data_IF_118387229551
#
_entry.id   IF_118387229551
#
_cell.length_a   1.000
_cell.length_b   1.000
_cell.length_c   1.000
_cell.angle_alpha   90.00
_cell.angle_beta   90.00
_cell.angle_gamma   90.00
#
_symmetry.space_group_name_H-M   'P 1'
#
loop_
_entity.id
_entity.type
_entity.pdbx_description
1 polymer ?
#
# COMPACT_ATOMS: atom_id res chain seq x y z
N UNK A 1 -30.30 -14.92 9.34
CA UNK A 1 -29.16 -16.30 10.05
C UNK A 1 -28.08 -15.22 10.33
N UNK A 2 -27.80 -14.81 11.38
CA UNK A 2 -26.38 -14.68 11.71
C UNK A 2 -25.35 -15.48 11.20
N UNK A 3 -24.59 -15.26 10.01
CA UNK A 3 -23.50 -16.27 9.69
C UNK A 3 -22.33 -16.34 11.10
N UNK A 4 -22.30 -17.19 11.42
CA UNK A 4 -21.51 -17.52 12.93
C UNK A 4 -19.99 -17.13 11.67
N UNK A 5 -19.32 -16.47 12.52
CA UNK A 5 -17.80 -15.68 12.23
C UNK A 5 -17.23 -17.25 12.48
N UNK A 6 -16.51 -18.10 11.66
CA UNK A 6 -15.48 -18.55 11.42
C UNK A 6 -14.51 -18.17 12.45
N UNK A 7 -14.04 -18.75 13.68
CA UNK A 7 -12.95 -17.92 14.12
C UNK A 7 -11.38 -18.24 13.14
N UNK A 8 -10.20 -17.58 13.42
CA UNK A 8 -9.01 -17.74 12.76
C UNK A 8 -8.83 -18.69 12.92
N UNK A 9 -7.51 -19.34 12.87
CA UNK A 9 -6.85 -20.50 13.63
C UNK A 9 -5.22 -19.54 13.99
N UNK A 10 -4.77 -20.42 15.05
CA UNK A 10 -3.60 -19.87 15.16
C UNK A 10 -2.93 -21.36 16.07
N UNK A 11 -1.95 -21.18 14.84
CA UNK A 11 -0.90 -22.42 15.52
C UNK A 11 0.16 -22.20 16.62
N UNK A 12 -0.04 -22.91 17.55
CA UNK A 12 0.59 -22.60 18.64
C UNK A 12 2.15 -23.68 18.74
N UNK A 13 3.26 -23.60 18.39
CA UNK A 13 4.77 -24.75 18.23
C UNK A 13 5.63 -24.23 19.26
N UNK A 14 5.11 -24.81 20.44
CA UNK A 14 5.49 -24.57 21.82
C UNK A 14 5.91 -25.97 22.98
N UNK A 15 7.37 -26.50 23.41
CA UNK A 15 7.30 -28.15 23.35
C UNK A 15 7.08 -28.21 24.94
N UNK A 16 6.88 -26.82 25.63
CA UNK A 16 6.26 -27.03 27.33
C UNK A 16 4.98 -27.29 27.32
N UNK A 17 4.79 -28.33 27.76
CA UNK A 17 3.26 -28.51 28.06
C UNK A 17 2.51 -27.08 28.57
N UNK A 18 3.34 -26.98 30.02
CA UNK A 18 2.61 -25.52 30.54
C UNK A 18 2.38 -23.92 29.71
N UNK A 19 3.47 -23.75 29.06
CA UNK A 19 3.77 -22.63 28.37
C UNK A 19 2.64 -23.17 26.95
N UNK A 20 2.54 -23.94 26.62
CA UNK A 20 1.48 -23.93 25.28
C UNK A 20 -0.52 -23.91 25.88
N UNK A 21 -0.17 -24.72 26.95
CA UNK A 21 -1.86 -24.83 27.96
C UNK A 21 -1.73 -23.05 28.08
N UNK A 22 -1.03 -21.95 28.79
CA UNK A 22 -1.12 -20.86 29.01
C UNK A 22 -1.51 -20.32 27.61
N UNK A 23 -0.75 -20.43 26.66
CA UNK A 23 -0.78 -19.74 25.10
C UNK A 23 -2.42 -19.93 24.94
N UNK A 24 -3.07 -20.80 24.92
CA UNK A 24 -3.95 -22.08 24.51
C UNK A 24 -5.14 -20.87 25.43
N UNK A 25 -5.14 -21.02 26.85
CA UNK A 25 -6.36 -20.34 27.68
C UNK A 25 -5.98 -18.78 27.07
N UNK A 26 -5.03 -18.11 27.03
CA UNK A 26 -5.27 -16.82 26.39
C UNK A 26 -6.17 -16.66 25.12
N UNK A 27 -5.75 -17.04 24.37
CA UNK A 27 -6.46 -17.26 23.00
C UNK A 27 -7.59 -18.38 22.42
N UNK A 28 -7.90 -19.25 23.15
CA UNK A 28 -9.09 -20.51 22.89
C UNK A 28 -10.39 -19.30 22.84
N UNK A 29 -10.47 -18.47 23.32
CA UNK A 29 -11.86 -17.99 23.54
C UNK A 29 -12.26 -16.79 21.87
N UNK A 30 -10.84 -16.47 21.60
CA UNK A 30 -11.43 -15.73 20.29
C UNK A 30 -10.70 -16.32 18.97
N UNK A 31 -10.10 -17.02 19.33
CA UNK A 31 -9.65 -18.29 18.53
C UNK A 31 -9.51 -20.07 17.92
N UNK A 32 -9.51 -20.24 16.85
CA UNK A 32 -9.10 -21.80 16.85
C UNK A 32 -7.69 -22.15 17.52
N UNK A 33 -7.20 -23.41 18.31
CA UNK A 33 -6.04 -23.63 18.40
C UNK A 33 -5.55 -24.83 17.92
N UNK A 34 -4.31 -24.96 16.94
CA UNK A 34 -3.39 -25.93 16.51
C UNK A 34 -2.35 -25.50 17.74
N UNK A 35 -2.03 -27.09 18.03
CA UNK A 35 -0.67 -27.22 18.94
C UNK A 35 0.27 -28.18 18.46
N UNK A 36 1.19 -27.55 18.50
CA UNK A 36 2.41 -28.32 18.39
C UNK A 36 3.59 -28.48 19.19
N UNK A 37 4.13 -29.70 19.70
CA UNK A 37 5.13 -30.18 20.56
C UNK A 37 6.84 -29.68 20.02
N UNK A 38 7.10 -30.10 18.48
CA UNK A 38 8.26 -29.38 17.70
C UNK A 38 8.04 -28.86 16.48
N UNK A 39 8.99 -28.50 16.37
CA UNK A 39 8.81 -27.92 14.61
C UNK A 39 8.71 -28.40 13.56
N UNK A 40 8.82 -30.34 13.87
CA UNK A 40 7.75 -31.16 12.72
C UNK A 40 6.31 -31.39 12.69
N UNK A 41 5.78 -31.43 13.90
CA UNK A 41 4.71 -31.00 14.05
C UNK A 41 4.07 -29.57 13.37
N UNK A 42 4.72 -28.60 13.93
CA UNK A 42 4.06 -27.31 13.15
C UNK A 42 4.39 -27.46 11.82
N UNK A 43 5.34 -28.19 11.68
CA UNK A 43 5.47 -27.92 9.81
C UNK A 43 4.45 -29.39 9.20
N UNK A 44 4.10 -29.97 10.15
CA UNK A 44 2.74 -31.02 9.43
C UNK A 44 1.81 -30.03 9.74
N UNK A 45 1.20 -29.25 10.53
CA UNK A 45 0.07 -28.91 10.94
C UNK A 45 0.20 -27.62 9.90
N UNK A 46 0.90 -27.02 9.68
CA UNK A 46 1.02 -26.04 8.44
C UNK A 46 0.94 -26.82 6.64
N UNK A 47 1.08 -27.91 6.65
CA UNK A 47 0.81 -28.58 5.80
C UNK A 47 -0.82 -29.30 5.77
N UNK A 48 -1.22 -29.82 6.60
CA UNK A 48 -2.51 -30.14 6.33
C UNK A 48 -3.54 -28.94 6.62
N UNK A 49 -3.64 -27.75 6.91
CA UNK A 49 -4.57 -26.80 7.24
C UNK A 49 -3.43 -25.00 6.73
N UNK A 50 -2.58 -25.27 5.84
CA UNK A 50 -1.96 -23.90 5.55
C UNK A 50 -3.24 -22.70 5.21
N UNK A 51 -4.42 -22.91 4.53
CA UNK A 51 -5.50 -21.71 4.03
C UNK A 51 -5.91 -21.57 5.30
N UNK A 52 -6.03 -22.13 6.66
CA UNK A 52 -7.15 -21.59 7.62
C UNK A 52 -5.73 -21.37 8.84
N UNK A 53 -5.07 -21.15 8.49
CA UNK A 53 -3.77 -21.04 9.60
C UNK A 53 -3.41 -19.42 9.13
N UNK A 54 -4.11 -18.47 10.28
CA UNK A 54 -4.46 -16.73 10.06
C UNK A 54 -2.83 -16.46 11.00
N UNK A 55 -2.46 -16.83 11.69
CA UNK A 55 -0.99 -17.15 12.14
C UNK A 55 -0.25 -17.79 13.11
N UNK A 56 1.06 -17.60 13.37
CA UNK A 56 2.02 -18.65 14.17
C UNK A 56 2.32 -18.19 15.13
N UNK A 57 2.27 -18.79 16.35
CA UNK A 57 3.41 -18.68 17.49
C UNK A 57 4.37 -19.79 17.46
N UNK A 58 5.41 -19.25 17.56
CA UNK A 58 6.57 -20.61 17.36
C UNK A 58 7.81 -19.70 18.51
N UNK A 59 7.95 -21.17 19.29
CA UNK A 59 8.89 -20.62 20.45
C UNK A 59 10.35 -21.39 19.74
N UNK A 60 11.73 -20.87 19.94
CA UNK A 60 12.67 -21.00 18.88
C UNK A 60 13.28 -22.01 19.24
N UNK A 61 13.08 -22.14 20.77
CA UNK A 61 13.92 -23.66 21.65
C UNK A 61 12.96 -24.73 21.78
N UNK A 62 13.04 -26.05 20.53
CA UNK A 62 12.37 -26.77 20.57
C UNK A 62 13.12 -27.97 20.00
N UNK A 63 12.27 -29.35 20.69
CA UNK A 63 13.33 -30.81 20.84
C UNK A 63 13.03 -31.16 19.51
N UNK A 64 13.59 -32.06 18.74
CA UNK A 64 13.77 -32.51 16.92
C UNK A 64 14.25 -31.35 15.92
N UNK A 65 13.11 -30.18 15.84
CA UNK A 65 13.82 -29.25 14.95
C UNK A 65 13.08 -28.06 15.79
N UNK A 66 13.78 -26.80 15.99
CA UNK A 66 13.74 -25.85 16.71
C UNK A 66 12.64 -25.04 15.76
N UNK A 67 12.25 -23.64 16.41
CA UNK A 67 12.04 -22.87 15.62
C UNK A 67 12.34 -21.64 14.12
N UNK A 68 13.58 -21.84 14.21
CA UNK A 68 14.49 -21.53 12.92
C UNK A 68 14.41 -22.49 12.09
N UNK A 69 14.13 -23.55 12.15
CA UNK A 69 13.85 -24.94 10.87
C UNK A 69 12.26 -24.62 10.29
N UNK A 70 11.34 -24.33 11.42
CA UNK A 70 10.45 -23.91 10.98
C UNK A 70 10.52 -22.74 9.64
N UNK A 71 10.84 -21.50 10.43
CA UNK A 71 11.34 -20.52 9.46
C UNK A 71 11.71 -20.63 8.32
N UNK A 72 12.76 -21.67 8.21
CA UNK A 72 13.22 -21.85 7.28
C UNK A 72 12.65 -22.77 6.06
N UNK A 73 12.00 -23.40 6.52
CA UNK A 73 10.25 -23.90 5.89
C UNK A 73 9.85 -23.16 5.19
N UNK A 74 9.09 -22.52 6.03
CA UNK A 74 8.39 -21.61 5.89
C UNK A 74 8.50 -20.40 4.50
N UNK A 75 9.82 -19.70 4.84
CA UNK A 75 10.86 -19.35 3.31
C UNK A 75 10.78 -19.74 1.98
N UNK A 76 11.32 -21.06 2.24
CA UNK A 76 11.36 -22.34 1.19
C UNK A 76 10.49 -22.09 0.88
N UNK A 77 9.12 -22.57 1.24
CA UNK A 77 8.00 -22.36 0.47
C UNK A 77 7.40 -21.55 0.34
N UNK A 78 7.95 -20.40 0.48
CA UNK A 78 7.15 -18.68 0.41
C UNK A 78 5.93 -18.75 1.59
N UNK A 79 5.69 -18.90 2.55
CA UNK A 79 4.95 -19.64 3.09
C UNK A 79 4.80 -18.07 4.48
N UNK A 80 6.18 -17.66 4.38
CA UNK A 80 6.74 -16.50 5.46
C UNK A 80 5.76 -15.23 4.80
N UNK A 81 5.55 -15.22 3.33
CA UNK A 81 4.97 -13.70 2.74
C UNK A 81 3.07 -13.82 3.07
N UNK A 82 2.48 -15.35 3.57
CA UNK A 82 1.06 -15.34 3.69
C UNK A 82 1.55 -15.41 5.08
N UNK A 83 1.50 -16.08 6.40
CA UNK A 83 1.29 -16.73 7.55
C UNK A 83 2.17 -15.74 8.58
N UNK A 84 1.76 -14.88 9.31
CA UNK A 84 2.57 -14.00 9.57
C UNK A 84 3.14 -14.92 11.11
N UNK A 85 4.68 -14.87 11.88
CA UNK A 85 4.60 -15.24 13.10
C UNK A 85 5.34 -14.56 13.68
N UNK A 86 4.83 -14.96 15.19
CA UNK A 86 5.12 -14.19 16.14
C UNK A 86 6.12 -15.33 16.89
N UNK A 87 7.51 -14.77 17.51
CA UNK A 87 8.21 -15.37 18.03
C UNK A 87 8.10 -14.98 19.70
N UNK A 88 7.86 -16.53 20.42
CA UNK A 88 8.20 -16.51 21.87
C UNK A 88 9.51 -17.03 22.29
N UNK A 89 10.33 -16.27 23.34
CA UNK A 89 11.47 -16.96 23.48
C UNK A 89 12.07 -16.17 25.42
N UNK A 90 12.97 -16.66 25.47
CA UNK A 90 13.46 -16.76 26.64
C UNK A 90 15.17 -15.83 26.35
N UNK A 91 15.35 -15.90 24.79
CA UNK A 91 16.82 -15.51 24.75
C UNK A 91 16.51 -13.78 23.90
N UNK A 92 17.37 -13.17 24.71
CA UNK A 92 17.47 -11.63 24.03
C UNK A 92 18.76 -11.96 23.68
N UNK A 93 19.17 -12.83 22.72
CA UNK A 93 20.66 -12.44 21.90
C UNK A 93 20.38 -11.67 20.47
N UNK A 94 21.33 -11.35 19.69
CA UNK A 94 21.22 -10.42 18.59
C UNK A 94 20.67 -11.27 17.44
N UNK A 95 21.25 -12.43 17.39
CA UNK A 95 20.79 -13.53 16.64
C UNK A 95 19.25 -13.77 16.55
N UNK A 96 18.50 -13.63 16.85
CA UNK A 96 16.87 -13.88 17.41
C UNK A 96 16.49 -12.33 16.47
N UNK A 97 16.97 -11.55 16.76
CA UNK A 97 16.60 -10.49 16.17
C UNK A 97 17.09 -10.12 14.64
N UNK A 98 18.13 -10.58 14.40
CA UNK A 98 18.73 -10.84 12.56
C UNK A 98 17.73 -11.83 11.92
N UNK A 99 17.44 -13.14 12.47
CA UNK A 99 17.25 -14.11 11.47
C UNK A 99 15.53 -13.47 11.49
N UNK A 100 14.72 -13.01 12.66
CA UNK A 100 13.43 -12.95 12.36
C UNK A 100 13.42 -11.64 11.46
N UNK A 101 13.63 -10.68 11.44
CA UNK A 101 13.77 -9.92 10.04
C UNK A 101 14.28 -10.32 8.72
N UNK A 102 14.99 -11.26 8.94
CA UNK A 102 14.96 -12.16 7.29
C UNK A 102 14.02 -13.07 6.97
N UNK A 103 13.42 -13.68 7.84
CA UNK A 103 11.84 -14.31 7.67
C UNK A 103 10.94 -13.26 8.25
N UNK A 104 10.89 -12.43 7.92
CA UNK A 104 9.32 -11.75 8.20
C UNK A 104 8.99 -11.95 9.04
N UNK A 105 9.44 -11.95 10.35
CA UNK A 105 9.06 -12.30 11.45
C UNK A 105 8.44 -10.97 12.26
N UNK A 106 6.71 -11.07 12.43
CA UNK A 106 5.81 -9.67 12.90
C UNK A 106 6.13 -9.13 13.80
N UNK A 107 6.62 -10.33 14.87
CA UNK A 107 7.37 -9.38 16.17
C UNK A 107 7.41 -10.96 17.04
N UNK A 108 8.16 -10.03 18.15
CA UNK A 108 9.19 -11.04 19.03
C UNK A 108 8.87 -10.88 20.39
N UNK A 109 8.32 -11.69 21.02
CA UNK A 109 7.88 -11.66 22.33
C UNK A 109 8.47 -12.37 23.49
N UNK A 110 9.19 -11.95 24.71
CA UNK A 110 10.24 -12.41 25.15
C UNK A 110 9.37 -13.08 26.74
N UNK A 111 9.84 -14.24 27.22
CA UNK A 111 9.41 -15.16 27.97
C UNK A 111 9.91 -14.10 29.42
N UNK A 112 9.52 -14.10 30.34
CA UNK A 112 7.82 -14.27 30.66
C UNK A 112 7.09 -12.83 30.37
N UNK A 113 5.87 -13.23 29.48
CA UNK A 113 4.99 -11.76 29.04
C UNK A 113 3.67 -11.76 29.71
N UNK A 114 3.11 -10.70 29.53
CA UNK A 114 1.84 -10.80 30.18
C UNK A 114 0.92 -10.89 29.32
N UNK A 115 -0.20 -11.44 29.59
CA UNK A 115 -1.33 -11.95 28.77
C UNK A 115 -2.25 -10.61 27.97
N UNK A 116 -1.85 -10.00 28.38
CA UNK A 116 -3.25 -8.42 27.58
C UNK A 116 -1.71 -8.36 26.62
N UNK A 117 -0.43 -7.87 26.28
CA UNK A 117 0.51 -7.80 25.43
C UNK A 117 0.87 -8.61 24.21
N UNK A 118 0.81 -10.03 24.75
CA UNK A 118 0.24 -11.36 23.60
C UNK A 118 -0.54 -11.24 23.18
N UNK A 119 -1.99 -11.14 23.94
CA UNK A 119 -3.22 -10.70 22.91
C UNK A 119 -3.47 -9.93 21.71
N UNK A 120 -2.88 -8.63 22.48
CA UNK A 120 -2.76 -7.06 21.74
C UNK A 120 -1.77 -7.75 20.06
N UNK A 121 -0.54 -8.14 20.11
CA UNK A 121 -0.06 -8.21 18.82
C UNK A 121 -0.73 -9.95 18.10
N UNK A 122 -1.09 -10.69 18.87
CA UNK A 122 -2.30 -11.66 17.80
C UNK A 122 -3.15 -11.06 17.85
N UNK A 123 -4.36 -9.91 18.21
CA UNK A 123 -5.39 -9.48 17.46
C UNK A 123 -4.81 -8.72 16.10
N UNK A 124 -4.09 -7.81 16.58
CA UNK A 124 -3.17 -7.04 15.65
C UNK A 124 -2.97 -7.70 13.95
N UNK A 125 -2.09 -8.88 14.46
CA UNK A 125 -1.76 -9.43 13.25
C UNK A 125 -2.63 -10.20 12.76
N UNK A 126 -3.62 -10.88 13.41
CA UNK A 126 -4.64 -11.83 12.40
C UNK A 126 -5.36 -11.07 11.94
N UNK A 127 -5.66 -9.36 12.82
CA UNK A 127 -6.39 -8.44 11.10
C UNK A 127 -5.95 -7.75 10.60
N UNK A 128 -4.59 -7.71 10.71
CA UNK A 128 -4.20 -7.59 9.37
C UNK A 128 -3.99 -8.12 8.30
N UNK A 129 -3.57 -9.73 8.42
CA UNK A 129 -3.95 -11.27 7.14
C UNK A 129 -4.65 -10.75 6.89
N UNK A 130 -6.60 -10.99 7.75
CA UNK A 130 -7.44 -10.69 7.13
C UNK A 130 -7.57 -9.81 6.25
N UNK A 131 -7.32 -8.59 6.60
CA UNK A 131 -7.36 -7.51 5.24
C UNK A 131 -7.02 -7.65 4.38
N UNK A 132 -5.42 -8.25 4.35
CA UNK A 132 -4.85 -8.26 3.44
C UNK A 132 -5.28 -9.59 2.63
N UNK A 133 -5.89 -10.41 2.81
CA UNK A 133 -6.43 -11.53 2.03
C UNK A 133 -7.73 -11.19 1.16
N UNK A 134 -8.86 -10.07 1.89
CA UNK A 134 -9.80 -9.23 1.91
C UNK A 134 -10.03 -8.70 0.66
N UNK A 135 -8.44 -7.72 0.59
CA UNK A 135 -7.89 -6.88 0.07
C UNK A 135 -7.73 -7.27 -1.33
N UNK A 136 -6.93 -8.58 -1.49
CA UNK A 136 -6.64 -9.54 -2.41
C UNK A 136 -7.91 -10.12 -3.50
N UNK A 137 -8.96 -10.50 -2.66
CA UNK A 137 -10.02 -11.03 -3.27
C UNK A 137 -10.76 -9.95 -3.76
N UNK A 138 -11.05 -8.77 -3.37
CA UNK A 138 -11.25 -7.71 -3.75
C UNK A 138 -10.56 -6.75 -4.83
N UNK A 139 -9.20 -7.37 -5.08
CA UNK A 139 -8.79 -6.52 -6.20
C UNK A 139 -9.10 -7.68 -7.44
N UNK A 140 -8.89 -9.33 -7.19
CA UNK A 140 -9.05 -10.20 -8.15
C UNK A 140 -10.36 -9.83 -8.91
N UNK A 141 -11.27 -9.62 -8.06
CA UNK A 141 -13.21 -9.78 -8.25
C UNK A 141 -12.90 -8.38 -8.98
N UNK A 142 -12.66 -7.14 -8.74
CA UNK A 142 -12.40 -6.03 -9.62
C UNK A 142 -11.74 -6.15 -10.72
N UNK A 143 -10.25 -6.16 -10.47
CA UNK A 143 -10.08 -6.31 -11.90
C UNK A 143 -10.68 -7.72 -12.77
N UNK A 144 -10.71 -8.43 -12.63
CA UNK A 144 -11.67 -8.75 -13.80
C UNK A 144 -12.63 -8.64 -14.14
N UNK A 145 -13.31 -7.78 -13.15
CA UNK A 145 -14.63 -7.38 -13.71
C UNK A 145 -14.20 -6.11 -15.03
N UNK A 146 -13.06 -5.20 -13.94
CA UNK A 146 -12.45 -4.31 -15.23
C UNK A 146 -11.79 -4.75 -16.70
N UNK A 147 -10.96 -5.95 -16.48
CA UNK A 147 -10.81 -6.71 -17.65
C UNK A 147 -11.40 -6.82 -18.74
N UNK A 148 -12.80 -7.74 -18.06
CA UNK A 148 -13.56 -8.16 -18.97
C UNK A 148 -14.46 -6.38 -19.48
N UNK A 149 -14.66 -5.34 -18.71
CA UNK A 149 -15.36 -4.33 -18.83
C UNK A 149 -13.84 -3.14 -19.92
N UNK A 150 -12.75 -3.77 -19.93
CA UNK A 150 -11.82 -3.16 -21.10
C UNK A 150 -12.03 -3.69 -22.48
N UNK A 151 -12.27 -5.18 -22.17
CA UNK A 151 -12.18 -6.16 -23.67
C UNK A 151 -13.55 -6.02 -24.34
N UNK A 152 -14.75 -5.58 -23.36
CA UNK A 152 -15.53 -5.01 -24.06
C UNK A 152 -15.92 -3.86 -24.84
N UNK A 153 -15.38 -2.91 -24.10
CA UNK A 153 -15.19 -1.34 -24.26
C UNK A 153 -13.90 -1.61 -26.14
N UNK A 154 -13.06 -2.43 -25.57
CA UNK A 154 -12.15 -2.34 -27.01
C UNK A 154 -12.43 -3.40 -28.44
N UNK A 155 -13.29 -4.07 -28.20
CA UNK A 155 -14.29 -5.20 -28.89
C UNK A 155 -15.40 -3.84 -29.63
N UNK A 156 -16.08 -2.95 -28.74
CA UNK A 156 -17.30 -2.45 -29.47
C UNK A 156 -16.63 -1.26 -30.32
N UNK A 157 -15.69 -0.75 -29.97
CA UNK A 157 -14.93 0.91 -30.30
C UNK A 157 -14.41 -0.04 -31.96
N UNK A 158 -14.14 -0.72 -32.64
CA UNK A 158 -12.91 -1.05 -33.14
C UNK A 158 -11.70 -0.18 -33.44
N UNK A 159 -11.53 -0.65 -31.81
CA UNK A 159 -9.83 0.67 -31.83
C UNK A 159 -8.88 0.48 -32.65
N UNK A 160 -8.96 1.35 -33.61
CA UNK A 160 -7.67 2.15 -34.21
C UNK A 160 -7.01 2.11 -33.00
N UNK A 161 -5.61 2.38 -32.48
CA UNK A 161 -5.12 2.27 -31.59
C UNK A 161 -5.16 3.62 -31.04
N UNK A 162 -6.40 3.93 -30.23
CA UNK A 162 -6.83 4.98 -29.49
C UNK A 162 -5.80 5.31 -28.35
N UNK A 163 -5.68 6.52 -28.68
CA UNK A 163 -4.79 6.77 -27.34
C UNK A 163 -5.42 6.46 -25.84
N UNK A 164 -4.52 6.27 -24.97
CA UNK A 164 -3.94 5.64 -23.79
C UNK A 164 -4.91 6.40 -22.82
N UNK A 165 -4.56 7.47 -22.92
CA UNK A 165 -5.26 9.08 -22.39
C UNK A 165 -7.00 8.73 -22.42
N UNK A 166 -7.90 8.41 -23.35
CA UNK A 166 -8.87 7.92 -23.64
C UNK A 166 -9.61 6.97 -23.17
N UNK A 167 -8.95 5.90 -23.25
CA UNK A 167 -9.41 4.87 -22.72
C UNK A 167 -9.14 4.47 -21.17
N UNK A 168 -8.06 5.56 -20.46
CA UNK A 168 -8.02 5.52 -19.01
C UNK A 168 -9.34 6.78 -18.68
N UNK A 169 -9.33 7.71 -18.94
CA UNK A 169 -10.39 8.30 -18.49
C UNK A 169 -11.78 7.95 -19.06
N UNK A 170 -12.26 7.01 -19.72
CA UNK A 170 -13.55 6.30 -19.93
C UNK A 170 -13.59 5.33 -18.44
N UNK A 171 -12.22 4.54 -18.48
CA UNK A 171 -12.16 3.53 -17.29
C UNK A 171 -12.55 4.03 -15.81
N UNK A 172 -11.95 5.59 -15.51
CA UNK A 172 -11.92 5.68 -14.58
C UNK A 172 -13.29 6.87 -14.03
N UNK A 173 -13.26 7.22 -15.18
CA UNK A 173 -15.18 7.72 -15.04
C UNK A 173 -15.98 6.86 -14.53
N UNK A 174 -16.33 5.75 -15.17
CA UNK A 174 -17.44 4.20 -14.37
C UNK A 174 -16.76 4.08 -13.16
N UNK A 175 -15.45 4.14 -12.13
CA UNK A 175 -14.89 3.59 -11.53
C UNK A 175 -14.93 4.35 -9.98
N UNK A 176 -14.31 5.66 -10.33
CA UNK A 176 -14.56 6.64 -10.20
C UNK A 176 -15.15 8.19 -10.40
N UNK A 177 -16.46 8.13 -10.25
CA UNK A 177 -17.11 9.45 -10.87
C UNK A 177 -17.15 10.74 -10.04
N UNK A 178 -16.80 11.11 -10.89
CA UNK A 178 -16.77 13.07 -9.64
C UNK A 178 -15.89 13.52 -9.87
N UNK A 179 -14.16 13.06 -10.14
CA UNK A 179 -13.11 12.89 -10.16
C UNK A 179 -12.78 13.88 -11.40
N UNK A 180 -13.38 14.35 -12.72
CA UNK A 180 -12.92 14.53 -13.67
C UNK A 180 -12.29 16.18 -13.69
N UNK A 181 -12.70 16.63 -12.62
CA UNK A 181 -12.10 18.33 -12.67
C UNK A 181 -10.43 18.17 -11.86
N UNK A 182 -10.66 17.29 -10.72
CA UNK A 182 -9.55 16.78 -9.79
C UNK A 182 -8.43 16.36 -10.71
N UNK A 183 -8.74 15.32 -11.37
CA UNK A 183 -7.82 14.44 -12.43
C UNK A 183 -7.52 15.58 -13.71
N UNK A 184 -8.01 16.54 -14.30
CA UNK A 184 -7.94 17.42 -14.93
C UNK A 184 -7.06 18.60 -14.03
N UNK A 185 -7.09 18.98 -13.50
CA UNK A 185 -6.15 19.69 -12.57
C UNK A 185 -4.74 19.26 -12.04
N UNK A 186 -4.69 17.79 -11.70
CA UNK A 186 -3.49 16.87 -11.85
C UNK A 186 -2.67 16.52 -12.76
N UNK A 187 -3.33 16.61 -13.72
CA UNK A 187 -2.68 16.39 -14.69
C UNK A 187 -1.62 17.52 -15.71
N UNK A 188 -2.80 18.46 -15.49
CA UNK A 188 -2.37 20.14 -15.69
C UNK A 188 -1.22 20.65 -14.99
N UNK A 189 -1.20 20.07 -13.61
CA UNK A 189 0.00 20.91 -12.78
C UNK A 189 0.87 19.75 -12.79
N UNK A 190 1.25 18.35 -13.09
CA UNK A 190 1.98 17.72 -13.44
C UNK A 190 2.65 18.06 -14.66
N UNK A 191 1.94 17.78 -15.54
CA UNK A 191 2.50 18.72 -16.93
C UNK A 191 3.57 19.82 -16.87
N UNK A 192 2.89 20.80 -16.03
CA UNK A 192 4.21 22.55 -15.86
C UNK A 192 5.58 21.72 -15.27
N UNK A 193 4.68 20.83 -13.77
CA UNK A 193 6.71 20.45 -13.37
C UNK A 193 7.02 19.48 -13.96
N UNK A 194 6.95 18.61 -15.05
CA UNK A 194 7.52 18.07 -15.74
C UNK A 194 8.44 19.08 -17.03
N UNK A 195 8.00 19.80 -17.17
CA UNK A 195 8.49 20.64 -18.23
C UNK A 195 9.54 21.56 -18.01
N UNK A 196 8.89 21.85 -16.45
CA UNK A 196 9.96 22.70 -16.36
C UNK A 196 10.88 22.38 -15.38
N UNK A 197 10.71 20.73 -14.76
CA UNK A 197 12.28 19.81 -14.30
C UNK A 197 12.64 19.76 -15.54
N UNK A 198 12.09 19.04 -16.48
CA UNK A 198 12.95 18.79 -17.54
C UNK A 198 13.95 19.71 -18.50
N UNK A 199 13.86 21.00 -18.37
CA UNK A 199 14.33 22.44 -19.16
C UNK A 199 15.55 22.59 -18.24
N UNK A 200 15.20 22.31 -16.55
CA UNK A 200 15.99 22.82 -15.85
C UNK A 200 17.08 22.01 -14.93
N UNK A 201 16.72 20.71 -14.88
CA UNK A 201 17.55 19.43 -14.41
C UNK A 201 17.78 18.43 -15.73
N UNK A 202 18.02 18.45 -16.41
CA UNK A 202 18.49 17.31 -17.40
C UNK A 202 18.66 16.20 -16.80
N UNK A 203 19.61 16.39 -15.55
CA UNK A 203 19.86 15.05 -14.75
C UNK A 203 18.67 14.14 -15.01
N UNK A 204 17.57 14.51 -14.42
CA UNK A 204 16.09 13.54 -14.28
C UNK A 204 16.10 12.54 -15.76
N UNK A 205 16.69 12.75 -16.95
CA UNK A 205 16.09 12.25 -17.91
C UNK A 205 14.91 12.52 -18.80
N UNK A 206 14.07 13.34 -18.57
CA UNK A 206 12.89 13.57 -18.74
C UNK A 206 12.97 14.13 -20.35
N UNK A 207 12.11 13.78 -20.68
CA UNK A 207 11.57 14.17 -22.36
C UNK A 207 10.22 14.28 -22.46
N UNK A 208 9.73 15.73 -23.75
CA UNK A 208 8.84 15.57 -23.94
C UNK A 208 7.56 14.20 -24.38
N UNK A 209 7.98 13.22 -24.57
CA UNK A 209 7.86 11.96 -24.96
C UNK A 209 7.36 11.09 -23.44
N UNK A 210 8.57 11.07 -22.70
CA UNK A 210 8.47 10.66 -21.34
C UNK A 210 7.51 11.92 -20.48
N UNK A 211 7.42 13.01 -20.32
CA UNK A 211 6.61 13.93 -19.77
C UNK A 211 4.93 13.71 -20.10
N UNK A 212 5.41 13.28 -21.27
CA UNK A 212 3.65 12.60 -21.85
C UNK A 212 2.84 11.61 -21.26
N UNK A 213 4.25 10.38 -21.19
CA UNK A 213 3.87 9.29 -20.44
C UNK A 213 3.35 9.83 -19.11
N UNK A 214 4.33 10.21 -18.16
CA UNK A 214 4.11 10.57 -16.72
C UNK A 214 2.42 11.54 -16.73
N UNK A 215 2.49 12.36 -17.60
CA UNK A 215 1.25 13.16 -17.54
C UNK A 215 -0.41 12.32 -18.02
N UNK A 216 0.15 11.24 -18.56
CA UNK A 216 -0.99 10.27 -18.97
C UNK A 216 -1.56 9.58 -17.64
N UNK A 217 -0.22 8.72 -17.48
CA UNK A 217 -0.18 8.12 -16.45
C UNK A 217 -1.05 8.59 -15.33
N UNK A 218 -0.22 10.00 -14.60
CA UNK A 218 -0.81 10.67 -13.55
C UNK A 218 -2.27 10.26 -12.96
N UNK A 219 -3.39 10.09 -14.09
CA UNK A 219 -4.55 9.45 -13.94
C UNK A 219 -4.48 8.08 -13.51
N UNK A 220 -4.16 7.90 -12.94
CA UNK A 220 -4.14 6.61 -12.36
C UNK A 220 -4.00 6.32 -10.94
N UNK A 221 -3.49 7.81 -10.57
CA UNK A 221 -2.75 8.17 -9.08
C UNK A 221 -3.83 7.61 -8.04
N UNK A 222 -4.88 7.79 -8.32
CA UNK A 222 -6.40 7.70 -7.20
C UNK A 222 -6.88 6.39 -7.08
N UNK A 223 -6.42 5.55 -8.12
CA UNK A 223 -6.66 4.11 -8.10
C UNK A 223 -7.06 3.41 -7.07
N UNK A 224 -6.49 2.88 -6.33
CA UNK A 224 -6.52 2.81 -5.31
C UNK A 224 -7.97 2.83 -4.10
N UNK A 225 -8.70 4.35 -4.78
CA UNK A 225 -9.97 4.32 -4.07
C UNK A 225 -10.69 3.46 -3.97
N UNK A 226 -10.87 2.83 -5.29
CA UNK A 226 -11.82 1.87 -6.12
C UNK A 226 -12.05 0.60 -5.51
N UNK A 227 -10.36 -0.04 -4.42
CA UNK A 227 -10.33 -1.04 -3.29
C UNK A 227 -10.83 -0.50 -2.05
N UNK A 228 -10.78 0.70 -1.74
CA UNK A 228 -10.65 1.51 -0.87
C UNK A 228 -10.99 2.83 -0.61
N UNK A 229 -12.75 3.00 -0.84
CA UNK A 229 -13.61 4.25 -0.93
C UNK A 229 -13.57 5.15 0.56
N UNK A 230 -13.78 6.38 -0.26
CA UNK A 230 -13.59 7.01 1.20
C UNK A 230 -14.80 7.04 1.76
N UNK A 231 -16.11 6.20 1.59
CA UNK A 231 -16.97 5.55 2.19
C UNK A 231 -16.43 4.98 3.90
N UNK A 232 -15.51 4.71 3.46
CA UNK A 232 -14.76 3.82 4.77
C UNK A 232 -14.11 4.94 5.72
N UNK A 233 -14.30 5.52 5.44
CA UNK A 233 -14.04 6.51 6.55
C UNK A 233 -14.97 8.41 6.86
N UNK A 234 -16.50 7.87 6.64
CA UNK A 234 -17.30 8.59 7.23
C UNK A 234 -17.64 8.51 8.41
N UNK A 235 -18.06 7.49 8.57
CA UNK A 235 -18.39 7.60 10.09
C UNK A 235 -17.09 8.09 11.33
N UNK A 236 -17.68 9.02 11.74
CA UNK A 236 -17.07 9.56 12.66
C UNK A 236 -15.51 9.36 13.17
N UNK A 237 -14.77 8.21 12.87
CA UNK A 237 -13.60 7.76 12.92
C UNK A 237 -12.64 8.21 12.04
N UNK A 238 -12.34 9.30 10.86
CA UNK A 238 -11.94 8.89 10.21
C UNK A 238 -10.23 9.57 10.40
N UNK A 239 -10.40 10.08 11.96
CA UNK A 239 -9.05 10.23 12.68
C UNK A 239 -8.62 9.07 13.15
N UNK A 240 -8.62 8.00 13.20
CA UNK A 240 -8.52 6.31 13.82
C UNK A 240 -7.55 6.47 13.53
N UNK A 241 -6.57 5.59 14.48
CA UNK A 241 -5.28 4.65 13.87
C UNK A 241 -6.07 3.37 12.62
N UNK A 242 -7.38 3.20 12.96
CA UNK A 242 -7.26 2.19 11.75
C UNK A 242 -7.62 2.51 10.53
N UNK A 243 -8.51 4.14 10.43
CA UNK A 243 -9.11 4.84 9.13
C UNK A 243 -7.13 4.97 8.56
N UNK A 244 -6.48 5.54 9.13
CA UNK A 244 -5.50 5.69 8.62
C UNK A 244 -4.69 4.54 8.19
N UNK A 245 -4.36 3.73 8.58
CA UNK A 245 -3.90 2.16 8.07
C UNK A 245 -4.11 1.97 6.80
N UNK A 246 -6.23 2.10 7.04
CA UNK A 246 -6.76 1.93 5.35
C UNK A 246 -6.00 2.57 4.19
N UNK A 247 -6.21 3.94 4.51
CA UNK A 247 -5.61 5.28 3.67
C UNK A 247 -4.26 4.58 3.18
N UNK A 248 -3.52 4.12 3.76
CA UNK A 248 -2.03 3.74 3.49
C UNK A 248 -1.91 2.47 2.72
N UNK A 249 -2.84 1.56 2.68
CA UNK A 249 -3.00 0.55 1.74
C UNK A 249 -3.58 0.58 0.33
N UNK A 250 -4.27 2.25 0.11
CA UNK A 250 -4.10 2.65 -0.96
C UNK A 250 -3.37 2.33 -2.19
N UNK A 251 -2.05 3.15 -1.89
CA UNK A 251 -0.92 2.80 -2.67
C UNK A 251 -0.66 1.25 -3.08
N UNK A 252 -0.94 0.59 -2.58
CA UNK A 252 -0.35 -1.05 -2.66
C UNK A 252 -1.55 -1.80 -3.67
N UNK A 253 -2.43 -1.40 -3.37
CA UNK A 253 -3.76 -2.05 -4.08
C UNK A 253 -4.02 -1.37 -5.34
N UNK A 254 -3.78 -0.24 -5.50
CA UNK A 254 -3.85 0.67 -6.70
C UNK A 254 -2.72 0.08 -7.80
N UNK A 255 -1.59 -0.13 -7.22
CA UNK A 255 -0.53 -0.29 -8.30
C UNK A 255 -0.47 -1.86 -8.82
N UNK A 256 -0.75 -2.40 -7.65
CA UNK A 256 -1.46 -3.91 -8.09
C UNK A 256 -2.48 -4.29 -9.28
N UNK A 257 -3.74 -2.95 -9.34
CA UNK A 257 -4.78 -3.65 -9.84
C UNK A 257 -3.96 -2.36 -11.65
N UNK A 258 -3.14 -1.82 -11.77
CA UNK A 258 -2.53 -1.10 -12.67
C UNK A 258 -1.68 -2.27 -13.22
N UNK A 259 -0.99 -2.88 -12.77
CA UNK A 259 0.06 -4.31 -12.92
C UNK A 259 -1.28 -5.28 -13.87
N UNK A 260 -2.03 -6.06 -12.96
CA UNK A 260 -3.31 -6.93 -13.62
C UNK A 260 -3.73 -6.37 -14.70
N UNK A 261 -4.34 -5.04 -14.53
CA UNK A 261 -5.11 -4.59 -15.55
C UNK A 261 -4.27 -4.39 -17.08
N UNK A 262 -3.52 -3.99 -16.98
CA UNK A 262 -1.91 -3.53 -18.49
C UNK A 262 -1.58 -4.42 -18.78
N UNK A 263 -1.52 -5.59 -17.86
CA UNK A 263 -0.02 -6.91 -18.43
C UNK A 263 0.22 -6.96 -19.62
N UNK A 264 -1.24 -7.38 -20.62
CA UNK A 264 -0.71 -7.75 -22.11
C UNK A 264 -1.40 -6.73 -22.95
N UNK A 265 -0.89 -5.48 -22.22
CA UNK A 265 -2.04 -4.14 -23.72
C UNK A 265 -0.92 -3.59 -24.24
N UNK A 266 0.47 -3.75 -24.17
CA UNK A 266 1.56 -3.38 -25.09
C UNK A 266 1.89 -2.02 -24.59
N UNK A 267 1.33 -1.42 -23.20
CA UNK A 267 1.53 0.09 -22.76
C UNK A 267 2.60 -0.47 -21.63
N UNK A 268 3.84 -0.75 -22.22
CA UNK A 268 4.74 -1.04 -20.96
C UNK A 268 5.27 0.28 -19.98
N UNK A 269 5.41 1.20 -20.94
CA UNK A 269 6.07 2.43 -20.26
C UNK A 269 4.97 3.09 -19.10
N UNK A 270 3.82 3.07 -20.02
CA UNK A 270 2.69 3.59 -19.09
C UNK A 270 2.15 2.85 -17.97
N UNK A 271 2.12 1.45 -18.07
CA UNK A 271 1.85 0.20 -16.70
C UNK A 271 3.27 1.01 -16.00
N UNK A 272 4.23 1.11 -16.45
CA UNK A 272 5.56 1.24 -15.34
C UNK A 272 5.46 2.30 -14.33
N UNK A 273 5.13 3.54 -15.12
CA UNK A 273 5.05 5.17 -15.04
C UNK A 273 3.36 5.16 -13.78
N UNK A 274 2.39 4.50 -13.88
CA UNK A 274 1.47 4.60 -13.79
C UNK A 274 1.68 3.68 -12.27
N UNK A 275 1.84 2.48 -12.15
CA UNK A 275 2.57 1.56 -10.91
C UNK A 275 3.29 2.66 -10.23
N UNK A 276 4.60 2.69 -10.44
CA UNK A 276 5.53 3.48 -9.80
C UNK A 276 4.68 5.21 -9.34
N UNK A 277 3.90 5.68 -10.09
CA UNK A 277 2.74 6.68 -9.29
C UNK A 277 2.17 6.47 -8.49
N UNK A 278 1.30 5.70 -8.92
CA UNK A 278 0.23 4.89 -7.70
C UNK A 278 0.82 4.69 -6.35
N UNK A 279 2.06 3.94 -6.32
CA UNK A 279 2.88 2.74 -5.41
C UNK A 279 3.35 4.45 -4.42
N UNK A 280 4.38 4.86 -4.87
CA UNK A 280 5.05 5.86 -4.71
C UNK A 280 4.60 7.35 -4.24
N UNK A 281 3.62 7.95 -4.73
CA UNK A 281 3.55 9.54 -4.44
C UNK A 281 3.27 9.69 -3.29
N UNK A 282 3.30 9.06 -2.02
CA UNK A 282 3.15 9.53 -1.04
C UNK A 282 3.97 9.12 0.10
N UNK A 283 5.44 9.20 -0.81
CA UNK A 283 6.45 8.78 -0.36
C UNK A 283 7.01 10.39 0.02
N UNK A 284 8.02 10.30 0.87
CA UNK A 284 8.77 11.85 1.60
C UNK A 284 10.03 11.49 1.44
N UNK A 285 10.59 12.55 1.02
CA UNK A 285 12.23 12.99 0.48
C UNK A 285 12.71 12.60 1.78
N UNK A 286 12.14 12.98 3.29
CA UNK A 286 12.68 12.41 4.56
C UNK A 286 12.66 11.24 5.06
N UNK A 287 11.72 10.46 4.12
CA UNK A 287 11.67 9.18 4.89
C UNK A 287 10.39 8.55 5.65
N UNK A 288 9.64 9.64 5.39
CA UNK A 288 8.43 9.31 6.85
C UNK A 288 7.19 9.10 6.03
N UNK A 289 7.03 9.06 4.25
CA UNK A 289 6.33 8.64 3.55
C UNK A 289 6.02 7.17 3.49
N UNK A 290 4.79 6.60 2.83
CA UNK A 290 4.46 5.13 3.07
C UNK A 290 3.81 4.56 1.33
N UNK A 291 4.13 3.61 1.10
CA UNK A 291 3.89 2.50 1.75
C UNK A 291 5.02 2.13 2.52
N UNK A 292 5.95 2.14 1.40
CA UNK A 292 7.05 1.49 2.19
C UNK A 292 8.11 2.21 2.93
N UNK A 293 8.35 3.32 2.53
CA UNK A 293 9.20 4.44 3.78
C UNK A 293 10.54 4.61 2.97
N UNK A 294 10.56 5.12 1.27
CA UNK A 294 12.32 5.29 0.70
C UNK A 294 11.99 6.74 1.00
N UNK A 295 13.05 6.58 0.63
CA UNK A 295 13.84 8.22 1.08
C UNK A 295 15.29 8.88 -0.01
N UNK A 296 14.71 10.28 -0.38
CA UNK A 296 15.56 10.77 -1.62
C UNK A 296 15.23 10.35 -2.75
N UNK A 297 16.35 9.69 -3.10
CA UNK A 297 16.42 9.55 -4.92
C UNK A 297 16.22 7.82 -4.95
N UNK A 298 15.58 6.92 -3.99
CA UNK A 298 15.05 5.97 -4.04
C UNK A 298 13.51 6.15 -4.81
N UNK A 299 13.21 7.17 -4.34
CA UNK A 299 11.62 7.65 -4.99
C UNK A 299 11.52 7.52 -6.22
N UNK A 300 10.94 7.38 -6.78
CA UNK A 300 11.06 7.66 -8.29
C UNK A 300 10.53 8.60 -8.68
N UNK A 301 11.07 9.44 -9.42
CA UNK A 301 10.80 11.39 -9.76
C UNK A 301 9.77 11.40 -10.76
N UNK A 302 8.84 10.07 -11.33
CA UNK A 302 7.81 10.42 -11.48
C UNK A 302 6.74 10.81 -10.58
N UNK A 303 7.06 9.94 -9.20
CA UNK A 303 5.78 9.66 -8.64
C UNK A 303 5.84 11.14 -7.63
N UNK A 304 7.42 11.58 -7.61
CA UNK A 304 7.60 12.92 -6.57
C UNK A 304 6.73 14.28 -7.32
N UNK A 305 7.05 14.10 -8.19
CA UNK A 305 6.28 15.14 -9.28
C UNK A 305 4.63 15.30 -9.10
N UNK A 306 4.14 13.86 -9.42
CA UNK A 306 2.56 13.78 -9.09
C UNK A 306 2.24 14.23 -7.64
N UNK A 307 2.88 13.25 -6.56
CA UNK A 307 2.99 13.64 -5.25
C UNK A 307 2.45 15.40 -4.86
N UNK A 308 3.93 15.93 -4.90
CA UNK A 308 3.62 17.19 -5.34
C UNK A 308 2.31 18.23 -5.77
N UNK A 309 1.99 17.18 -7.40
CA UNK A 309 1.20 17.98 -7.66
C UNK A 309 0.15 17.83 -6.80
N UNK A 310 -0.63 16.76 -6.69
CA UNK A 310 -1.55 16.07 -5.56
C UNK A 310 -1.40 16.87 -4.58
N UNK A 311 -0.83 16.99 -3.67
CA UNK A 311 -0.31 17.91 -2.13
C UNK A 311 -1.18 19.37 -2.76
N UNK A 312 -0.66 20.09 -3.81
CA UNK A 312 -1.01 21.53 -3.94
C UNK A 312 -2.60 21.16 -4.60
N UNK A 313 -2.73 20.93 -5.30
CA UNK A 313 -4.33 19.92 -6.00
C UNK A 313 -5.29 20.33 -4.42
N UNK A 314 -4.92 19.11 -3.44
CA UNK A 314 -5.64 19.08 -2.21
C UNK A 314 -5.56 20.23 -1.43
N UNK A 315 -4.73 20.88 -1.49
CA UNK A 315 -4.77 22.13 -0.46
C UNK A 315 -5.32 23.09 -1.32
N UNK A 316 -5.30 23.38 -2.87
CA UNK A 316 -6.42 24.31 -3.25
C UNK A 316 -7.13 24.60 -3.09
N UNK A 317 -8.18 23.00 -3.99
CA UNK A 317 -9.19 22.69 -4.19
C UNK A 317 -9.78 22.07 -2.90
N UNK A 318 -10.75 22.48 -2.35
CA UNK A 318 -11.17 21.57 -0.96
C UNK A 318 -12.68 20.92 -1.90
N UNK A 319 -12.78 19.88 -0.71
CA UNK A 319 -13.81 18.83 -1.38
C UNK A 319 -15.44 19.58 -0.95
N UNK A 320 -15.20 20.47 -0.32
CA UNK A 320 -16.74 21.46 -0.42
C UNK A 320 -17.06 22.61 -1.62
N UNK A 321 -15.85 22.00 -2.69
CA UNK A 321 -16.08 23.10 -3.63
C UNK A 321 -15.18 24.41 -3.38
N UNK A 322 -14.81 24.83 -2.52
CA UNK A 322 -14.14 26.10 -1.99
C UNK A 322 -12.61 25.88 -2.27
N UNK A 323 -12.27 27.42 -2.38
CA UNK A 323 -11.05 27.12 -2.94
C UNK A 323 -9.79 27.96 -1.68
N UNK A 324 -8.71 27.82 -1.68
CA UNK A 324 -7.59 28.74 -0.63
C UNK A 324 -6.95 29.81 -1.81
N UNK A 325 -6.81 30.67 -0.81
CA UNK A 325 -5.59 31.79 -2.11
C UNK A 325 -4.02 30.61 -2.76
N UNK A 326 -4.14 31.16 -3.30
CA UNK A 326 -2.82 30.26 -3.85
C UNK A 326 -1.83 30.73 -2.90
N UNK A 327 -1.44 31.75 -2.72
CA UNK A 327 -0.20 32.23 -1.90
C UNK A 327 -0.31 31.44 -0.67
N UNK A 328 -1.35 31.81 -0.41
CA UNK A 328 -1.19 30.67 1.06
C UNK A 328 -1.16 29.36 1.04
N UNK A 329 -1.59 28.68 -0.18
CA UNK A 329 -0.70 27.05 -0.63
C UNK A 329 0.34 27.03 -0.46
N UNK A 330 0.88 28.20 -1.54
CA UNK A 330 2.18 28.22 -1.82
C UNK A 330 3.44 28.56 -1.14
N UNK A 331 2.86 29.10 0.22
CA UNK A 331 3.79 29.68 1.08
C UNK A 331 3.61 28.49 2.02
N UNK A 332 3.10 27.22 2.36
CA UNK A 332 2.64 26.33 3.06
C UNK A 332 3.90 25.15 2.78
N UNK A 333 3.66 24.76 1.46
CA UNK A 333 4.03 23.70 0.83
C UNK A 333 5.68 24.59 1.10
N UNK A 334 6.42 25.45 0.78
CA UNK A 334 7.83 25.78 0.33
C UNK A 334 8.60 26.41 1.60
N UNK A 335 7.69 26.80 2.72
CA UNK A 335 7.98 26.50 4.09
C UNK A 335 7.95 25.47 4.85
N UNK A 336 6.39 25.08 5.03
CA UNK A 336 6.13 24.14 5.80
C UNK A 336 6.40 22.62 5.53
N UNK A 337 6.08 22.31 4.32
CA UNK A 337 6.71 20.91 3.87
C UNK A 337 7.57 21.31 3.09
N UNK A 338 8.86 21.55 2.59
CA UNK A 338 9.95 21.60 2.36
C UNK A 338 11.09 20.74 1.81
N UNK A 339 10.74 19.79 3.52
CA UNK A 339 11.62 18.83 3.81
C UNK A 339 11.13 17.19 2.88
N UNK A 340 9.71 17.41 2.39
CA UNK A 340 9.09 15.96 2.47
C UNK A 340 9.43 15.97 1.03
N UNK A 341 10.09 16.63 0.20
CA UNK A 341 10.35 17.04 -1.19
C UNK A 341 11.48 17.31 -1.70
N UNK A 342 11.56 16.81 -2.94
CA UNK A 342 13.24 16.98 -4.02
C UNK A 342 13.95 18.60 -4.23
N UNK A 343 14.71 18.86 -3.33
CA UNK A 343 15.06 20.34 -3.68
C UNK A 343 15.20 20.76 -5.17
N UNK A 344 15.37 20.06 -5.90
CA UNK A 344 15.52 20.60 -7.51
C UNK A 344 14.04 20.69 -7.79
N UNK A 345 13.18 19.53 -7.17
CA UNK A 345 11.59 19.72 -7.77
C UNK A 345 11.11 21.04 -6.99
N UNK A 346 11.23 21.26 -5.70
CA UNK A 346 11.07 22.48 -5.08
C UNK A 346 11.76 23.47 -5.41
N UNK A 347 12.32 23.59 -5.96
CA UNK A 347 13.05 24.93 -6.77
C UNK A 347 11.98 25.47 -8.21
N UNK A 348 11.92 24.11 -9.08
CA UNK A 348 11.10 24.38 -10.43
C UNK A 348 9.98 24.42 -10.05
N UNK A 349 9.17 23.88 -8.93
CA UNK A 349 7.90 24.71 -8.06
C UNK A 349 7.93 25.64 -7.56
N UNK A 350 8.75 26.42 -6.99
CA UNK A 350 8.58 27.84 -6.60
C UNK A 350 8.66 28.47 -8.11
N UNK A 351 9.55 28.00 -8.73
CA UNK A 351 9.45 28.72 -10.16
C UNK A 351 8.33 28.84 -11.20
N UNK A 352 7.23 28.08 -10.93
CA UNK A 352 6.05 28.02 -11.52
C UNK A 352 4.84 28.83 -10.36
N UNK A 353 5.09 29.59 -9.78
CA UNK A 353 4.28 30.48 -8.99
C UNK A 353 3.67 31.27 -9.71
N UNK A 354 3.97 32.10 -10.55
CA UNK A 354 2.99 33.05 -11.04
C UNK A 354 2.28 31.88 -12.42
N UNK A 355 2.62 30.81 -12.59
CA UNK A 355 2.00 30.16 -14.05
C UNK A 355 1.23 29.66 -13.38
N UNK A 356 1.01 28.88 -12.03
CA UNK A 356 0.14 28.39 -11.56
C UNK A 356 -1.12 29.02 -10.88
N UNK A 357 -0.48 30.06 -10.29
CA UNK A 357 -2.20 31.18 -10.56
C UNK A 357 -2.60 31.26 -11.52
N UNK A 358 -2.15 32.06 -12.67
CA UNK A 358 -2.70 32.25 -14.07
C UNK A 358 -3.72 31.00 -14.62
N UNK A 359 -3.07 29.89 -14.08
CA UNK A 359 -3.62 28.83 -14.58
C UNK A 359 -4.72 27.96 -14.29
N UNK A 360 -5.05 28.99 -12.97
CA UNK A 360 -6.06 28.33 -11.96
C UNK A 360 -7.18 29.85 -11.39
N UNK A 361 -6.56 30.91 -11.76
CA UNK A 361 -7.52 32.04 -11.63
C UNK A 361 -8.71 31.98 -12.86
N UNK A 362 -9.74 31.78 -11.88
CA UNK A 362 -10.83 32.41 -12.95
C UNK A 362 -11.08 33.66 -13.75
N UNK A 363 -10.83 33.42 -14.70
CA UNK A 363 -11.10 34.89 -15.88
C UNK A 363 -12.42 35.41 -15.94
N UNK A 364 -13.11 36.31 -14.39
CA UNK A 364 -14.09 37.12 -14.91
C UNK A 364 -14.84 37.51 -15.85
#
# INVERSE_FOLDING_TARGET
MATEKIKPTVLIAEDEEINRSILREILKNKYNILEAENGHQAIFSIKEDEANIALIILDIHMPKLDGFGVMDYLQETGLNEKIPVIITTSDESADILVQGKKNKVVDIIYKPFRAADLLKSVDAFVQISDLEQNLEDIINEKSVYLTNQYEAVKKAKNLHRGKWDDNIRTILKKMLPGNEEHNARIQKITGLLCDKLMNKFPKYGLSKSVNKIIVDASLLHDLGKVVIPDSVFTNNDASSSRAMVQVKKRPIAGSEMINIMFANTGHQMERKYGYDICRYMFETYDGKGYPVGLTGKEIPICAQIVGLAHRYEELRFLDDGSEKPHKSVMKKILEAEYKAYNPDLMEAFEDLDNMLEETFEKKN
#
